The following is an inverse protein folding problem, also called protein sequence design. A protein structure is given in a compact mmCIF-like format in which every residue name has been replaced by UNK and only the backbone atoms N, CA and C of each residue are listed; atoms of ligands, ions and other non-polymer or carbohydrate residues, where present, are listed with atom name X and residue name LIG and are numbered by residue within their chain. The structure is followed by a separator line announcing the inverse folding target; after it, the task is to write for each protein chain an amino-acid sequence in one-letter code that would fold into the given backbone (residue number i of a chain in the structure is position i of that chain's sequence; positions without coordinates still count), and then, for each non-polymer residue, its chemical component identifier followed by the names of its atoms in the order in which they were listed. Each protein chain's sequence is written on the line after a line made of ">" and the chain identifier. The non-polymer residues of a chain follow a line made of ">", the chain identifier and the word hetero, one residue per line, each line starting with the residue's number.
data_IF_644191764633
#
_entry.id   IF_644191764633
#
_cell.length_a   1.000
_cell.length_b   1.000
_cell.length_c   1.000
_cell.angle_alpha   90.00
_cell.angle_beta   90.00
_cell.angle_gamma   90.00
#
_symmetry.space_group_name_H-M   'P 1'
#
loop_
_entity.id
_entity.type
_entity.pdbx_description
1 polymer ?
#
# COMPACT_ATOMS: atom_id res chain seq x y z
N UNK A 1 26.12 2.36 -64.52
CA UNK A 1 25.05 3.56 -63.80
C UNK A 1 24.51 4.56 -64.92
N UNK A 2 23.37 4.28 -64.81
CA UNK A 2 22.65 5.46 -65.73
C UNK A 2 22.67 6.36 -64.54
N UNK A 3 23.19 7.64 -65.07
CA UNK A 3 23.08 8.75 -65.40
C UNK A 3 21.96 9.03 -66.04
N UNK A 4 20.74 9.52 -65.38
CA UNK A 4 19.80 10.40 -65.70
C UNK A 4 20.33 11.94 -66.21
N UNK A 5 19.86 12.24 -66.93
CA UNK A 5 20.51 13.52 -67.85
C UNK A 5 19.29 14.25 -67.22
N UNK A 6 19.31 15.26 -66.25
CA UNK A 6 18.20 15.75 -65.60
C UNK A 6 17.73 16.83 -66.55
N UNK A 7 16.53 16.89 -67.21
CA UNK A 7 16.14 17.85 -67.88
C UNK A 7 15.77 19.33 -67.61
N UNK A 8 16.03 20.45 -67.05
CA UNK A 8 15.93 21.60 -66.37
C UNK A 8 14.76 22.74 -67.60
N UNK A 9 15.06 22.20 -69.00
CA UNK A 9 15.14 23.33 -69.96
C UNK A 9 13.47 23.48 -70.45
N UNK A 10 12.08 22.63 -69.20
CA UNK A 10 11.07 23.03 -69.60
C UNK A 10 9.83 23.51 -68.48
N UNK A 11 10.68 24.53 -67.45
CA UNK A 11 9.97 24.44 -66.22
C UNK A 11 9.10 26.17 -66.04
N UNK A 12 8.20 25.94 -66.79
CA UNK A 12 7.06 27.38 -66.62
C UNK A 12 7.00 27.96 -65.66
N UNK A 13 7.06 29.15 -65.90
CA UNK A 13 6.89 30.46 -64.87
C UNK A 13 5.76 30.36 -64.26
N UNK A 14 4.98 30.03 -63.04
CA UNK A 14 3.63 30.83 -62.32
C UNK A 14 3.08 32.22 -62.76
N UNK A 15 4.57 33.26 -63.05
CA UNK A 15 3.76 34.57 -62.92
C UNK A 15 3.61 35.25 -63.99
N UNK A 16 4.20 34.48 -64.79
CA UNK A 16 4.28 35.30 -66.67
C UNK A 16 4.04 34.12 -67.45
N UNK A 17 3.36 34.08 -67.77
CA UNK A 17 2.65 33.12 -68.60
C UNK A 17 3.53 32.91 -70.13
N UNK A 18 3.93 31.63 -70.96
CA UNK A 18 4.41 31.94 -71.96
C UNK A 18 6.07 31.61 -71.66
N UNK A 19 6.66 31.93 -70.26
CA UNK A 19 7.87 32.31 -69.71
C UNK A 19 8.52 31.04 -69.43
N UNK A 20 9.63 30.43 -69.46
CA UNK A 20 10.43 29.58 -68.82
C UNK A 20 11.09 29.66 -67.78
N UNK A 21 11.20 29.13 -66.10
CA UNK A 21 12.31 29.89 -65.25
C UNK A 21 13.92 29.25 -65.92
N UNK A 22 14.82 29.83 -65.67
CA UNK A 22 16.05 29.96 -65.96
C UNK A 22 17.26 30.27 -64.85
N UNK A 23 16.67 30.66 -63.94
CA UNK A 23 17.55 30.85 -62.46
C UNK A 23 16.83 29.88 -61.49
N UNK A 24 17.57 29.82 -60.76
CA UNK A 24 17.11 29.76 -58.58
C UNK A 24 17.41 31.05 -58.19
N UNK A 25 16.70 31.86 -57.79
CA UNK A 25 17.20 32.81 -56.77
C UNK A 25 17.09 32.11 -55.37
N UNK A 26 18.49 32.34 -54.87
CA UNK A 26 18.82 31.65 -53.18
C UNK A 26 18.14 32.42 -52.25
N UNK A 27 17.90 33.68 -52.12
CA UNK A 27 17.20 34.70 -51.14
C UNK A 27 15.88 34.16 -50.95
N UNK A 28 14.96 34.07 -51.92
CA UNK A 28 13.61 33.56 -52.22
C UNK A 28 13.16 32.12 -52.14
N UNK A 29 14.32 31.05 -52.38
CA UNK A 29 14.11 29.70 -52.71
C UNK A 29 13.31 29.27 -53.77
N UNK A 30 13.27 30.14 -54.82
CA UNK A 30 12.54 29.54 -55.72
C UNK A 30 13.00 29.86 -56.94
N UNK A 31 12.52 29.10 -57.98
CA UNK A 31 12.79 29.05 -59.74
C UNK A 31 12.39 30.25 -60.35
N UNK A 32 12.81 30.94 -61.16
CA UNK A 32 12.45 32.11 -62.05
C UNK A 32 12.93 32.84 -62.89
N UNK A 33 12.02 33.59 -64.12
CA UNK A 33 12.43 33.77 -65.26
C UNK A 33 12.70 34.88 -65.44
N UNK A 34 13.29 35.84 -66.25
CA UNK A 34 13.98 37.03 -66.59
C UNK A 34 12.63 38.18 -66.72
N UNK A 35 11.23 37.97 -66.67
CA UNK A 35 11.04 38.97 -66.66
C UNK A 35 10.59 38.78 -64.66
N UNK A 36 10.67 37.80 -63.71
CA UNK A 36 10.72 37.69 -62.45
C UNK A 36 12.18 38.40 -61.84
N UNK A 37 13.65 38.25 -63.06
CA UNK A 37 14.24 38.80 -62.13
C UNK A 37 14.53 40.62 -62.17
N UNK A 38 13.79 40.72 -63.64
CA UNK A 38 13.65 42.25 -63.52
C UNK A 38 12.94 43.22 -62.67
N UNK A 39 11.60 41.93 -62.48
CA UNK A 39 10.39 42.98 -61.50
C UNK A 39 10.58 42.72 -60.26
N UNK A 40 11.21 41.95 -59.60
CA UNK A 40 11.01 41.23 -57.96
C UNK A 40 11.83 40.53 -57.33
N UNK A 41 13.25 40.23 -58.35
CA UNK A 41 14.46 39.69 -57.63
C UNK A 41 15.60 40.01 -58.15
N UNK A 42 15.01 41.72 -58.50
CA UNK A 42 16.86 42.73 -58.95
C UNK A 42 17.51 42.70 -57.75
N UNK A 43 18.62 42.73 -57.87
CA UNK A 43 19.41 42.25 -56.72
C UNK A 43 19.81 40.89 -55.80
N UNK A 44 18.74 40.44 -56.01
CA UNK A 44 19.14 38.88 -55.53
C UNK A 44 20.14 37.65 -55.76
N UNK A 45 20.48 36.64 -54.87
CA UNK A 45 21.20 36.17 -55.31
C UNK A 45 20.58 35.25 -55.88
N UNK A 46 21.45 35.38 -57.29
CA UNK A 46 21.14 34.00 -58.72
C UNK A 46 21.92 32.88 -58.96
N UNK A 47 21.91 31.70 -59.17
CA UNK A 47 22.32 30.88 -59.35
C UNK A 47 21.50 29.76 -60.24
N UNK A 48 22.83 29.43 -60.97
CA UNK A 48 21.78 28.10 -62.40
C UNK A 48 21.15 26.98 -61.10
N UNK A 49 20.00 26.66 -62.26
CA UNK A 49 19.13 25.49 -61.77
C UNK A 49 19.49 24.68 -61.34
N UNK A 50 20.68 23.56 -62.09
CA UNK A 50 21.63 22.48 -61.79
C UNK A 50 22.56 22.88 -60.47
N UNK A 51 22.93 23.88 -60.35
CA UNK A 51 23.22 24.10 -58.41
C UNK A 51 22.14 24.53 -57.86
N UNK A 52 21.60 24.89 -57.67
CA UNK A 52 20.55 25.23 -56.43
C UNK A 52 19.80 23.92 -56.50
N UNK A 53 19.30 22.99 -57.90
CA UNK A 53 18.85 21.48 -57.19
C UNK A 53 20.12 20.64 -56.51
N UNK A 54 21.31 20.54 -56.74
CA UNK A 54 21.88 19.84 -56.08
C UNK A 54 22.07 20.46 -54.72
N UNK A 55 22.27 21.43 -54.12
CA UNK A 55 22.16 22.59 -52.86
C UNK A 55 20.82 21.82 -52.27
N UNK A 56 19.64 21.72 -53.46
CA UNK A 56 18.14 21.34 -52.38
C UNK A 56 18.14 20.04 -52.50
N UNK A 57 18.80 19.16 -53.03
CA UNK A 57 19.40 17.58 -53.16
C UNK A 57 19.64 17.47 -51.96
N UNK A 58 20.97 17.49 -51.52
CA UNK A 58 21.32 17.41 -50.71
C UNK A 58 21.20 17.68 -49.20
N UNK A 59 20.48 19.23 -49.20
CA UNK A 59 19.43 19.20 -48.06
C UNK A 59 18.43 18.41 -47.58
N UNK A 60 17.85 17.29 -48.87
CA UNK A 60 16.73 16.55 -48.76
C UNK A 60 17.68 15.48 -48.10
N UNK A 61 18.92 15.02 -48.70
CA UNK A 61 19.12 14.03 -48.25
C UNK A 61 19.66 13.93 -46.85
N UNK A 62 20.00 15.28 -46.00
CA UNK A 62 20.39 15.17 -45.23
C UNK A 62 19.00 15.32 -43.56
N UNK A 63 18.07 16.06 -44.18
CA UNK A 63 16.92 15.96 -43.59
C UNK A 63 16.00 14.77 -43.61
N UNK A 64 16.38 13.16 -44.89
CA UNK A 64 16.64 12.49 -44.36
C UNK A 64 17.11 11.45 -43.71
N UNK A 65 18.18 11.11 -43.65
CA UNK A 65 19.32 10.65 -42.51
C UNK A 65 18.92 11.52 -40.97
N UNK A 66 18.40 12.85 -40.61
CA UNK A 66 17.98 12.99 -39.27
C UNK A 66 16.57 12.94 -38.75
N UNK A 67 15.86 12.54 -40.12
CA UNK A 67 14.68 12.03 -39.86
C UNK A 67 14.78 10.28 -39.58
N UNK A 68 15.20 9.97 -40.40
CA UNK A 68 15.82 8.15 -40.08
C UNK A 68 16.66 7.79 -38.34
N UNK A 69 17.58 8.84 -37.92
CA UNK A 69 18.34 8.49 -36.96
C UNK A 69 16.92 9.22 -35.57
N UNK A 70 16.09 9.79 -35.65
CA UNK A 70 15.02 10.12 -35.22
C UNK A 70 14.13 9.26 -34.52
N UNK A 71 13.54 8.67 -36.12
CA UNK A 71 12.78 7.33 -35.56
C UNK A 71 13.41 6.23 -35.11
N UNK A 72 14.97 5.97 -35.15
CA UNK A 72 15.09 4.70 -34.62
C UNK A 72 15.72 5.45 -33.25
N UNK A 73 15.60 6.40 -32.93
CA UNK A 73 15.56 6.76 -31.82
C UNK A 73 14.19 6.37 -30.71
N UNK A 74 13.37 7.45 -31.31
CA UNK A 74 11.74 6.97 -31.50
C UNK A 74 11.27 5.85 -30.80
N UNK A 75 11.41 4.81 -31.45
CA UNK A 75 11.89 3.13 -31.66
C UNK A 75 11.76 2.25 -30.28
N UNK A 76 13.25 2.74 -29.88
CA UNK A 76 13.93 2.29 -28.91
C UNK A 76 13.08 2.79 -27.76
N UNK A 77 12.84 4.10 -27.53
CA UNK A 77 12.14 4.85 -26.76
C UNK A 77 10.61 3.90 -26.11
N UNK A 78 9.97 3.89 -27.23
CA UNK A 78 8.71 3.37 -27.50
C UNK A 78 8.87 1.56 -26.58
N UNK A 79 9.77 1.15 -27.53
CA UNK A 79 10.59 -0.75 -26.61
C UNK A 79 10.74 -0.28 -24.72
N UNK A 80 11.54 0.95 -24.72
CA UNK A 80 11.80 0.81 -22.99
C UNK A 80 10.58 1.46 -22.37
N UNK A 81 9.21 1.98 -22.74
CA UNK A 81 8.06 2.70 -22.15
C UNK A 81 7.21 1.05 -22.26
N UNK A 82 7.02 0.21 -23.17
CA UNK A 82 6.68 -0.64 -23.03
C UNK A 82 7.42 -2.03 -21.61
N UNK A 83 8.49 -2.42 -21.93
CA UNK A 83 9.61 -3.13 -20.59
C UNK A 83 9.16 -1.94 -19.27
N UNK A 84 9.29 -0.42 -19.35
CA UNK A 84 8.96 -0.02 -18.24
C UNK A 84 7.11 -0.62 -18.07
N UNK A 85 6.10 -0.46 -18.85
CA UNK A 85 5.00 -0.84 -18.14
C UNK A 85 4.94 -2.18 -17.61
N UNK A 86 5.45 -3.08 -18.86
CA UNK A 86 5.32 -4.75 -18.12
C UNK A 86 5.97 -4.85 -16.26
N UNK A 87 7.28 -4.31 -16.44
CA UNK A 87 7.73 -4.37 -14.76
C UNK A 87 6.83 -3.18 -13.92
N UNK A 88 6.31 -2.48 -14.18
CA UNK A 88 5.10 -2.06 -13.15
C UNK A 88 4.17 -2.59 -12.90
N UNK A 89 3.29 -3.31 -13.78
CA UNK A 89 2.38 -4.01 -13.92
C UNK A 89 2.96 -5.25 -12.87
N UNK A 90 3.72 -5.84 -12.93
CA UNK A 90 4.23 -7.05 -11.95
C UNK A 90 4.62 -6.45 -11.10
N UNK A 91 5.33 -5.47 -10.64
CA UNK A 91 5.39 -4.82 -9.66
C UNK A 91 4.12 -4.36 -8.44
N UNK A 92 3.10 -4.12 -9.23
CA UNK A 92 1.89 -3.81 -8.61
C UNK A 92 1.30 -5.21 -8.39
N UNK A 93 1.24 -5.91 -9.17
CA UNK A 93 0.74 -7.63 -8.57
C UNK A 93 1.57 -8.43 -7.52
N UNK A 94 2.93 -7.80 -7.56
CA UNK A 94 3.60 -8.77 -6.51
C UNK A 94 3.28 -7.60 -5.04
N UNK A 95 3.29 -6.27 -5.34
CA UNK A 95 2.97 -5.58 -3.98
C UNK A 95 1.40 -5.91 -3.78
N UNK A 96 0.55 -6.45 -4.25
CA UNK A 96 -1.06 -6.82 -4.16
C UNK A 96 -0.96 -7.99 -3.22
N UNK A 97 0.01 -9.11 -3.49
CA UNK A 97 0.23 -10.16 -3.08
C UNK A 97 0.91 -10.30 -1.62
N UNK A 98 1.65 -9.07 -1.45
CA UNK A 98 2.43 -8.69 0.05
C UNK A 98 1.51 -8.45 0.87
N UNK A 99 0.37 -7.60 0.61
CA UNK A 99 -0.63 -6.68 1.47
C UNK A 99 -1.93 -8.23 1.66
N UNK A 100 -1.99 -9.06 0.95
CA UNK A 100 -2.78 -9.76 0.80
C UNK A 100 -2.19 -11.18 1.88
N UNK A 101 -1.05 -11.38 1.91
CA UNK A 101 -0.38 -11.99 2.90
C UNK A 101 -0.31 -11.63 3.79
N UNK A 102 0.21 -10.02 4.41
CA UNK A 102 0.00 -9.57 5.61
C UNK A 102 -1.56 -9.90 6.36
N UNK A 103 -2.15 -9.66 5.13
CA UNK A 103 -3.58 -9.55 5.68
C UNK A 103 -4.03 -10.94 6.50
N UNK A 104 -3.85 -12.16 5.75
CA UNK A 104 -3.52 -13.61 6.21
C UNK A 104 -2.84 -13.74 7.98
N UNK A 105 -1.71 -13.39 7.56
CA UNK A 105 -1.04 -13.61 8.96
C UNK A 105 -1.40 -12.47 10.52
N UNK A 106 -1.63 -11.29 9.86
CA UNK A 106 -2.41 -10.86 10.96
C UNK A 106 -3.86 -11.30 11.24
N UNK A 107 -4.80 -11.63 10.62
CA UNK A 107 -5.94 -12.64 11.15
C UNK A 107 -5.42 -13.76 11.98
N UNK A 108 -4.75 -14.49 11.45
CA UNK A 108 -3.58 -15.76 12.35
C UNK A 108 -4.06 -15.49 13.52
N UNK A 109 -2.36 -14.09 13.77
CA UNK A 109 -2.00 -14.07 14.87
C UNK A 109 -3.20 -13.02 15.51
N UNK A 110 -4.46 -12.77 15.37
CA UNK A 110 -5.47 -12.04 15.92
C UNK A 110 -5.95 -13.30 16.73
N UNK A 111 -6.64 -14.18 15.95
CA UNK A 111 -6.95 -15.47 16.01
C UNK A 111 -6.23 -16.13 17.43
N UNK A 112 -4.91 -16.74 16.91
CA UNK A 112 -3.97 -16.71 17.94
C UNK A 112 -4.29 -16.29 19.23
N UNK A 113 -4.06 -14.89 19.55
CA UNK A 113 -4.44 -14.04 20.71
C UNK A 113 -5.72 -14.41 21.33
N UNK A 114 -6.64 -14.56 20.76
CA UNK A 114 -7.68 -14.53 20.98
C UNK A 114 -7.74 -16.22 21.94
N UNK A 115 -7.26 -16.75 21.33
CA UNK A 115 -7.56 -18.45 22.04
C UNK A 115 -6.52 -18.12 22.99
N UNK A 116 -5.76 -17.75 23.22
CA UNK A 116 -4.53 -17.27 24.43
C UNK A 116 -5.17 -16.77 25.75
N UNK A 117 -6.11 -15.52 24.83
CA UNK A 117 -6.75 -14.94 25.90
C UNK A 117 -8.05 -15.66 26.48
N UNK A 118 -8.68 -16.32 25.59
CA UNK A 118 -9.89 -17.10 26.41
C UNK A 118 -9.42 -18.21 26.94
N UNK A 119 -8.36 -18.99 27.03
CA UNK A 119 -7.97 -20.06 28.01
C UNK A 119 -7.41 -19.07 29.00
N UNK A 120 -7.58 -17.84 29.12
CA UNK A 120 -6.85 -17.30 30.28
C UNK A 120 -7.57 -17.17 30.99
N UNK A 121 -8.87 -16.53 30.55
CA UNK A 121 -10.55 -15.71 31.04
C UNK A 121 -10.52 -17.50 31.70
N UNK A 122 -11.18 -18.54 31.15
CA UNK A 122 -11.15 -19.94 31.47
C UNK A 122 -10.48 -20.44 32.92
N UNK A 123 -9.05 -20.62 32.59
CA UNK A 123 -8.15 -20.29 33.90
C UNK A 123 -8.45 -19.95 35.37
N UNK A 124 -8.74 -18.70 34.73
CA UNK A 124 -8.98 -17.84 36.05
C UNK A 124 -10.37 -18.04 36.55
N UNK A 125 -11.24 -18.06 35.72
CA UNK A 125 -12.59 -18.69 36.15
C UNK A 125 -12.75 -20.25 36.89
N UNK A 126 -12.11 -21.07 36.43
CA UNK A 126 -11.87 -22.71 36.92
C UNK A 126 -11.35 -22.24 38.25
N UNK A 127 -9.98 -21.63 38.35
CA UNK A 127 -9.32 -21.10 39.44
C UNK A 127 -10.23 -20.49 40.61
N UNK A 128 -11.09 -19.79 40.57
CA UNK A 128 -12.02 -19.03 41.10
C UNK A 128 -13.35 -20.14 41.77
N UNK A 129 -13.72 -20.81 40.64
CA UNK A 129 -14.57 -21.89 40.96
C UNK A 129 -14.35 -22.77 42.25
N UNK A 130 -13.32 -23.69 42.07
CA UNK A 130 -12.64 -24.71 42.78
C UNK A 130 -12.38 -23.79 44.16
N UNK A 131 -12.03 -22.57 44.19
CA UNK A 131 -11.99 -21.83 45.55
C UNK A 131 -13.04 -21.27 46.17
N UNK A 132 -14.24 -21.31 45.42
CA UNK A 132 -15.27 -20.96 46.23
C UNK A 132 -16.09 -22.71 46.54
N UNK A 133 -16.09 -24.00 45.44
CA UNK A 133 -16.44 -24.72 45.71
C UNK A 133 -15.56 -25.49 47.11
N UNK A 134 -14.46 -24.77 47.63
CA UNK A 134 -13.95 -24.99 48.83
C UNK A 134 -14.42 -24.74 50.20
N UNK A 135 -14.66 -23.23 49.69
CA UNK A 135 -15.34 -22.51 50.58
C UNK A 135 -16.34 -22.54 51.54
N UNK A 136 -17.28 -23.40 50.44
CA UNK A 136 -19.05 -23.90 50.70
C UNK A 136 -18.85 -25.10 50.76
N UNK A 137 -17.73 -26.07 51.07
CA UNK A 137 -17.63 -27.24 51.49
C UNK A 137 -17.44 -27.28 52.94
N UNK A 138 -16.64 -26.35 53.20
CA UNK A 138 -15.70 -26.13 54.66
C UNK A 138 -17.04 -24.83 55.29
N UNK A 139 -17.85 -24.71 54.54
CA UNK A 139 -19.07 -23.75 55.22
C UNK A 139 -20.16 -24.73 55.39
N UNK A 140 -20.32 -25.44 54.93
CA UNK A 140 -21.31 -26.49 54.93
C UNK A 140 -20.76 -27.74 56.30
N UNK A 141 -19.64 -27.76 56.14
CA UNK A 141 -19.36 -29.11 57.31
C UNK A 141 -19.10 -28.19 58.52
N UNK A 142 -18.63 -27.07 58.87
CA UNK A 142 -18.74 -26.12 59.74
C UNK A 142 -20.46 -25.84 60.39
N UNK A 143 -21.12 -25.71 59.51
CA UNK A 143 -22.68 -25.71 59.70
C UNK A 143 -23.11 -26.77 60.34
N UNK A 144 -23.15 -28.16 59.71
CA UNK A 144 -23.19 -29.70 60.26
C UNK A 144 -23.20 -29.59 61.78
N UNK A 145 -21.63 -28.91 62.06
CA UNK A 145 -21.00 -29.09 63.22
C UNK A 145 -21.39 -28.51 63.92
N UNK A 146 -22.28 -27.53 63.75
CA UNK A 146 -22.82 -26.50 64.78
C UNK A 146 -24.10 -27.06 64.69
N UNK A 147 -25.10 -27.28 63.85
CA UNK A 147 -26.50 -27.99 64.10
C UNK A 147 -26.23 -29.09 64.87
N UNK A 148 -24.94 -30.13 65.13
CA UNK A 148 -25.18 -31.29 65.80
C UNK A 148 -24.78 -31.02 67.19
N UNK A 149 -24.38 -29.99 67.28
CA UNK A 149 -24.06 -29.09 68.67
C UNK A 149 -24.79 -28.51 69.17
N UNK A 150 -26.14 -28.02 68.45
CA UNK A 150 -27.13 -27.16 69.00
C UNK A 150 -28.14 -28.48 69.36
N UNK A 151 -28.21 -29.45 68.65
CA UNK A 151 -29.22 -30.41 69.36
C UNK A 151 -28.85 -31.06 70.51
N UNK A 152 -27.60 -31.59 70.57
CA UNK A 152 -27.10 -31.65 71.84
C UNK A 152 -27.29 -30.60 73.04
N UNK A 153 -27.13 -29.30 72.41
CA UNK A 153 -27.62 -28.63 73.97
C UNK A 153 -29.11 -28.43 74.03
N UNK A 154 -30.15 -28.76 72.79
CA UNK A 154 -31.45 -29.10 73.16
C UNK A 154 -31.59 -30.36 73.69
N UNK A 155 -31.10 -31.19 73.76
CA UNK A 155 -31.02 -32.24 74.52
C UNK A 155 -31.44 -32.17 76.03
N UNK A 156 -30.18 -31.69 76.74
CA UNK A 156 -29.87 -31.17 77.40
C UNK A 156 -30.87 -30.34 77.77
N UNK A 157 -31.06 -29.54 77.44
CA UNK A 157 -32.53 -28.33 78.08
C UNK A 157 -33.47 -29.18 78.42
N UNK A 158 -33.66 -30.08 77.30
CA UNK A 158 -35.41 -30.32 77.35
C UNK A 158 -35.47 -31.37 78.39
N UNK A 159 -34.26 -32.20 78.54
CA UNK A 159 -34.15 -33.15 79.73
C UNK A 159 -34.29 -32.66 81.36
N UNK A 160 -35.15 -31.59 81.00
CA UNK A 160 -34.41 -30.96 82.79
C UNK A 160 -33.94 -31.58 83.80
N UNK A 161 -32.61 -31.88 83.59
CA UNK A 161 -31.59 -32.77 84.39
C UNK A 161 -30.63 -31.23 85.00
N UNK A 162 -31.00 -31.23 86.00
CA UNK A 162 -30.43 -30.39 87.28
C UNK A 162 -29.02 -30.72 86.87
N UNK A 163 -28.70 -31.45 87.43
CA UNK A 163 -27.14 -31.74 87.85
C UNK A 163 -26.60 -32.00 86.22
N UNK A 164 -26.61 -32.38 85.23
CA UNK A 164 -26.47 -32.37 83.87
C UNK A 164 -25.60 -30.78 83.63
N UNK A 165 -27.13 -29.79 84.03
CA UNK A 165 -27.15 -28.10 84.18
C UNK A 165 -26.00 -28.00 84.62
N UNK A 166 -25.49 -28.29 85.78
CA UNK A 166 -24.77 -27.77 86.59
C UNK A 166 -23.40 -28.20 87.00
N UNK A 167 -23.35 -29.68 86.34
CA UNK A 167 -21.89 -30.14 86.64
C UNK A 167 -21.05 -29.85 84.60
N UNK A 168 -21.75 -29.58 84.02
CA UNK A 168 -20.76 -29.68 82.95
C UNK A 168 -22.03 -28.63 81.26
N UNK A 169 -23.17 -28.55 81.16
CA UNK A 169 -23.48 -27.92 80.49
C UNK A 169 -23.48 -26.51 80.10
N UNK A 170 -23.07 -25.78 81.03
CA UNK A 170 -23.01 -24.46 80.97
C UNK A 170 -21.16 -23.89 80.22
N UNK A 171 -20.34 -25.14 81.05
CA UNK A 171 -19.17 -25.09 80.42
C UNK A 171 -18.69 -25.24 79.15
N UNK A 172 -19.55 -26.60 78.58
CA UNK A 172 -19.79 -26.95 77.57
C UNK A 172 -20.18 -25.86 76.46
N UNK A 173 -21.71 -24.80 76.69
CA UNK A 173 -21.88 -23.99 75.57
C UNK A 173 -20.63 -23.21 75.78
N UNK A 174 -20.33 -22.62 76.73
CA UNK A 174 -18.80 -21.26 76.53
C UNK A 174 -17.85 -21.91 75.67
N UNK A 175 -17.45 -23.44 75.72
CA UNK A 175 -16.85 -24.29 75.00
C UNK A 175 -16.82 -23.95 73.74
N UNK A 176 -18.11 -23.97 73.14
CA UNK A 176 -19.05 -24.55 72.08
C UNK A 176 -19.06 -22.77 71.16
N UNK A 177 -19.12 -21.65 71.90
CA UNK A 177 -19.25 -20.25 71.24
C UNK A 177 -17.66 -19.46 70.96
N UNK A 178 -16.34 -20.66 71.95
CA UNK A 178 -15.46 -19.82 71.55
C UNK A 178 -14.68 -20.61 70.03
N UNK A 179 -15.22 -21.39 70.11
CA UNK A 179 -15.08 -22.28 68.84
C UNK A 179 -15.59 -22.29 67.51
N UNK A 180 -16.31 -21.57 67.80
CA UNK A 180 -17.21 -21.32 66.10
C UNK A 180 -16.76 -19.88 65.59
N UNK A 181 -15.24 -19.50 65.18
CA UNK A 181 -15.00 -18.61 64.37
C UNK A 181 -15.66 -18.80 63.57
N UNK A 182 -16.54 -18.03 62.65
CA UNK A 182 -16.81 -17.81 61.04
C UNK A 182 -15.94 -17.57 60.49
N UNK A 183 -15.02 -18.38 59.45
CA UNK A 183 -14.23 -17.84 58.46
C UNK A 183 -14.12 -16.38 57.61
N UNK A 184 -13.92 -15.61 58.11
CA UNK A 184 -14.48 -14.16 57.20
C UNK A 184 -13.92 -14.16 55.93
N UNK A 185 -15.36 -13.56 55.11
CA UNK A 185 -15.58 -13.02 53.38
C UNK A 185 -14.44 -13.80 52.52
N UNK A 186 -15.55 -14.46 51.84
CA UNK A 186 -14.72 -14.89 50.54
C UNK A 186 -14.33 -13.46 49.47
N UNK A 187 -12.93 -13.56 49.33
CA UNK A 187 -12.51 -12.49 48.60
C UNK A 187 -13.07 -12.43 47.12
N UNK A 188 -13.91 -11.18 47.33
CA UNK A 188 -14.87 -11.05 46.07
C UNK A 188 -13.68 -10.65 44.94
N UNK A 189 -12.92 -11.32 44.17
CA UNK A 189 -12.62 -11.59 43.11
C UNK A 189 -13.28 -10.39 41.98
N UNK A 190 -12.72 -9.77 41.09
CA UNK A 190 -13.20 -8.57 39.82
C UNK A 190 -12.41 -9.39 38.80
N UNK A 191 -12.63 -10.18 37.74
CA UNK A 191 -12.15 -10.41 36.50
C UNK A 191 -12.86 -8.64 35.80
N UNK A 192 -11.52 -8.11 35.30
CA UNK A 192 -11.12 -7.01 34.32
C UNK A 192 -10.46 -6.99 33.14
N UNK A 193 -11.34 -6.48 32.45
CA UNK A 193 -10.34 -6.69 30.55
C UNK A 193 -10.27 -5.73 30.34
N UNK A 194 -9.07 -5.45 29.77
CA UNK A 194 -8.45 -3.85 28.97
C UNK A 194 -8.30 -3.75 27.73
N UNK A 195 -8.96 -3.38 27.04
CA UNK A 195 -8.68 -3.86 25.65
C UNK A 195 -7.59 -3.12 25.13
N UNK A 196 -6.96 -3.45 24.17
CA UNK A 196 -5.60 -2.44 23.42
C UNK A 196 -6.14 -1.88 22.24
N UNK A 197 -4.97 -0.83 21.93
CA UNK A 197 -5.81 -0.16 21.08
C UNK A 197 -4.19 -0.47 19.03
N UNK A 198 -5.38 -0.80 18.42
CA UNK A 198 -4.91 -0.84 16.85
C UNK A 198 -4.27 0.17 16.27
N UNK A 199 -3.15 0.09 15.40
CA UNK A 199 -2.80 1.12 14.98
C UNK A 199 -2.51 0.97 13.13
N UNK A 200 -2.13 1.97 12.39
CA UNK A 200 -2.30 1.35 10.94
C UNK A 200 -1.06 0.65 10.72
N UNK A 201 0.41 0.72 11.42
CA UNK A 201 1.16 0.30 11.35
C UNK A 201 1.55 -0.97 11.47
N UNK A 202 0.44 -1.07 11.80
CA UNK A 202 0.61 -3.50 12.02
C UNK A 202 0.23 -3.45 10.57
N UNK A 203 -0.63 -2.87 9.34
CA UNK A 203 -0.56 -3.29 8.36
C UNK A 203 1.17 -3.29 7.54
N UNK A 204 1.91 -1.54 7.90
CA UNK A 204 2.99 -1.31 6.84
C UNK A 204 2.69 -0.49 6.17
N UNK A 205 3.22 0.26 5.43
CA UNK A 205 3.25 1.22 4.31
C UNK A 205 3.10 1.37 3.20
N UNK A 206 2.86 1.96 1.87
CA UNK A 206 2.94 1.88 0.73
C UNK A 206 3.17 2.85 0.14
N UNK A 207 3.72 3.48 -0.61
CA UNK A 207 3.93 4.65 -0.83
C UNK A 207 4.89 4.40 -2.85
N UNK A 208 4.50 5.65 -3.60
CA UNK A 208 5.25 5.55 -5.10
C UNK A 208 5.99 6.41 -5.26
N UNK A 209 7.44 5.64 -5.51
CA UNK A 209 8.39 6.81 -5.69
C UNK A 209 8.36 6.86 -7.27
N UNK A 210 8.19 8.61 -7.71
CA UNK A 210 8.44 9.06 -8.90
C UNK A 210 9.63 9.49 -9.05
N UNK A 211 10.21 8.88 -10.06
CA UNK A 211 11.26 9.23 -10.86
C UNK A 211 10.94 10.19 -11.84
N UNK A 212 11.01 11.01 -12.33
CA UNK A 212 10.29 11.57 -13.78
C UNK A 212 11.63 12.09 -14.68
N UNK A 213 11.60 11.41 -16.04
CA UNK A 213 12.54 11.45 -16.68
C UNK A 213 11.59 12.05 -18.05
N UNK A 214 12.55 13.66 -18.03
CA UNK A 214 11.88 14.11 -19.02
C UNK A 214 12.04 14.37 -20.51
N UNK A 215 10.70 13.56 -20.73
CA UNK A 215 11.30 13.36 -22.69
C UNK A 215 11.13 14.78 -23.36
N UNK A 216 11.00 15.51 -23.30
CA UNK A 216 11.10 17.05 -24.02
C UNK A 216 12.53 17.54 -24.02
N UNK A 217 13.67 17.54 -23.16
CA UNK A 217 14.57 17.57 -23.35
C UNK A 217 15.43 16.72 -24.10
N UNK A 218 15.16 15.66 -24.19
CA UNK A 218 15.79 15.12 -24.91
C UNK A 218 15.94 15.13 -26.63
N UNK A 219 14.70 15.41 -27.28
CA UNK A 219 14.29 15.98 -28.35
C UNK A 219 15.17 17.62 -28.87
N UNK A 220 14.89 18.37 -27.83
CA UNK A 220 15.46 19.36 -28.21
C UNK A 220 16.69 19.92 -28.50
N UNK A 221 17.71 18.90 -27.88
CA UNK A 221 19.11 19.38 -28.28
C UNK A 221 19.67 18.81 -29.35
N UNK A 222 18.66 18.54 -30.04
CA UNK A 222 19.21 18.67 -31.87
C UNK A 222 19.42 19.74 -32.60
N UNK A 223 19.22 20.88 -32.05
CA UNK A 223 18.92 22.52 -32.26
C UNK A 223 19.82 23.25 -31.84
N UNK A 224 21.28 23.04 -31.59
CA UNK A 224 22.34 23.72 -31.70
C UNK A 224 23.49 23.24 -31.87
N UNK A 225 24.30 23.21 -32.99
CA UNK A 225 25.42 23.54 -33.80
C UNK A 225 24.91 23.59 -35.25
#
# INVERSE_FOLDING_TARGET
>A
MYALEMDFTNIKCQDHTGQNCCLFCESCDQLVCPLCISKTHNGHGLIEISEGYEIKLDRLKQAKVKIQSNLQKLNKHSVMIEDQLRYDIDLYRDNKKNVQAQNIALKKAVDQLTEKMDKKVEELYTGEKKSHERAQTKANELKKKSEDQMSMLEDIITAKDAAKIFTGGEKFAQSLIEKVQIPFLISKGELLFYPGKITEEVFGKIGLRKDCVDIERLITRTKVK
#
